data_IF_017981484009
#
_entry.id   IF_017981484009
#
_cell.length_a   1.000
_cell.length_b   1.000
_cell.length_c   1.000
_cell.angle_alpha   90.00
_cell.angle_beta   90.00
_cell.angle_gamma   90.00
#
_symmetry.space_group_name_H-M   'P 1'
#
loop_
_entity.id
_entity.type
_entity.pdbx_description
1 polymer ?
#
# COMPACT_ATOMS: atom_id res chain seq x y z
N UNK A 1 -13.11 -11.83 -7.02
CA UNK A 1 -12.34 -10.96 -6.74
C UNK A 1 -12.70 -9.48 -6.79
N UNK A 2 -11.69 -8.57 -5.73
CA UNK A 2 -12.28 -7.11 -5.62
C UNK A 2 -11.76 -6.84 -6.80
N UNK A 3 -12.40 -5.62 -7.83
CA UNK A 3 -11.86 -4.77 -8.67
C UNK A 3 -10.69 -3.95 -8.09
N UNK A 4 -9.11 -4.17 -8.71
CA UNK A 4 -8.18 -3.56 -8.83
C UNK A 4 -7.10 -5.00 -8.45
N UNK A 5 -8.03 -6.06 -7.54
CA UNK A 5 -7.11 -6.75 -6.63
C UNK A 5 -6.13 -7.60 -7.64
N UNK A 6 -5.44 -7.25 -8.05
CA UNK A 6 -4.62 -7.73 -9.01
C UNK A 6 -3.21 -8.05 -9.18
N UNK A 7 -3.12 -8.88 -7.93
CA UNK A 7 -2.02 -9.23 -7.08
C UNK A 7 -0.50 -8.50 -7.48
N UNK A 8 -0.53 -7.33 -7.78
CA UNK A 8 0.91 -6.55 -8.14
C UNK A 8 0.73 -5.26 -7.43
N UNK A 9 -0.87 -4.59 -6.90
CA UNK A 9 -1.44 -3.67 -5.81
C UNK A 9 -1.05 -4.56 -4.44
N UNK A 10 -0.30 -4.40 -3.50
CA UNK A 10 -0.01 -4.31 -2.60
C UNK A 10 -0.30 -3.11 -0.84
N UNK A 11 -1.22 -3.57 -0.15
CA UNK A 11 -1.45 -3.01 1.09
C UNK A 11 -0.17 -3.50 2.51
N UNK A 12 0.91 -2.89 2.40
CA UNK A 12 1.74 -3.05 3.71
C UNK A 12 0.87 -2.51 5.04
N UNK A 13 0.67 -3.35 6.35
CA UNK A 13 0.38 -2.59 6.97
C UNK A 13 2.06 -3.13 7.76
N UNK A 14 2.29 -2.00 8.86
CA UNK A 14 3.48 -2.17 9.63
C UNK A 14 3.10 -2.08 11.40
N UNK A 15 4.40 -2.53 12.18
CA UNK A 15 4.14 -2.25 13.24
C UNK A 15 4.24 -0.31 13.54
N UNK A 16 3.43 0.00 14.64
CA UNK A 16 3.32 1.09 14.96
C UNK A 16 4.90 1.97 14.87
N UNK A 17 5.25 2.72 14.31
CA UNK A 17 7.13 3.23 14.53
C UNK A 17 7.03 3.83 16.09
N UNK A 18 8.44 4.30 16.41
CA UNK A 18 8.01 4.98 17.55
C UNK A 18 7.31 6.24 17.43
N UNK A 19 6.74 6.84 18.49
CA UNK A 19 5.82 8.05 18.31
C UNK A 19 6.85 9.21 18.13
N UNK A 20 7.98 9.61 18.20
CA UNK A 20 8.69 10.74 18.22
C UNK A 20 9.27 11.18 16.53
N UNK A 21 8.98 10.13 15.72
CA UNK A 21 9.28 9.60 14.71
C UNK A 21 8.44 11.30 13.65
N UNK A 22 9.02 11.89 12.99
CA UNK A 22 7.95 12.39 11.83
C UNK A 22 8.01 11.99 10.97
N UNK A 23 6.84 12.65 10.27
CA UNK A 23 6.05 12.04 9.23
C UNK A 23 7.12 11.59 7.98
N UNK A 24 8.31 12.12 7.81
CA UNK A 24 9.18 12.03 6.53
C UNK A 24 10.03 10.70 7.53
N UNK A 25 10.14 10.65 8.40
CA UNK A 25 10.99 9.81 9.12
C UNK A 25 10.36 8.37 8.71
N UNK A 26 9.14 8.24 9.10
CA UNK A 26 7.90 7.06 8.47
C UNK A 26 7.95 6.77 7.26
N UNK A 27 7.85 7.32 6.67
CA UNK A 27 8.25 7.34 4.93
C UNK A 27 9.65 6.74 4.21
N UNK A 28 10.32 7.36 5.44
CA UNK A 28 11.75 7.28 5.01
C UNK A 28 11.96 5.50 5.66
N UNK A 29 11.20 4.83 6.62
CA UNK A 29 11.09 3.42 7.34
C UNK A 29 10.54 2.52 6.55
N UNK A 30 9.38 3.30 5.28
CA UNK A 30 8.37 2.67 4.48
C UNK A 30 9.23 2.38 3.35
N UNK A 31 10.15 3.27 2.74
CA UNK A 31 11.42 3.47 1.68
C UNK A 31 12.12 1.90 1.99
N UNK A 32 12.63 2.11 2.96
CA UNK A 32 13.43 1.60 3.38
C UNK A 32 13.05 -0.10 3.39
N UNK A 33 12.14 -0.49 3.95
CA UNK A 33 11.35 -2.24 4.19
C UNK A 33 11.45 -2.26 2.77
N UNK A 34 10.68 -1.80 2.11
CA UNK A 34 10.45 -2.05 0.71
C UNK A 34 11.80 -2.08 0.04
N UNK A 35 13.24 -1.34 0.45
CA UNK A 35 14.27 -1.37 -0.58
C UNK A 35 15.01 -2.86 -0.48
N UNK A 36 15.01 -3.63 1.23
CA UNK A 36 15.37 -4.72 1.79
C UNK A 36 14.91 -5.75 1.04
N UNK A 37 14.13 -5.87 -0.08
CA UNK A 37 13.19 -7.04 -1.09
C UNK A 37 13.35 -6.41 -2.13
N UNK A 38 13.33 -5.40 -2.21
CA UNK A 38 14.10 -4.76 -4.32
C UNK A 38 15.54 -4.56 -4.27
N UNK A 39 16.16 -4.27 -3.64
CA UNK A 39 17.41 -3.94 -3.64
C UNK A 39 17.63 -2.29 -3.53
N UNK A 40 16.71 -1.47 -4.26
CA UNK A 40 17.03 0.12 -4.22
C UNK A 40 15.99 0.79 -3.46
N UNK A 41 16.65 1.70 -2.72
CA UNK A 41 15.49 2.71 -2.10
C UNK A 41 15.13 3.86 -3.27
N UNK A 42 15.84 4.38 -4.13
CA UNK A 42 15.53 5.00 -5.59
C UNK A 42 14.06 4.21 -6.38
N UNK A 43 14.16 2.97 -6.70
CA UNK A 43 13.05 1.83 -6.83
C UNK A 43 12.15 1.95 -6.03
N UNK A 44 12.57 1.32 -4.56
CA UNK A 44 11.36 1.41 -3.58
C UNK A 44 9.85 2.77 -3.95
N UNK A 45 10.53 3.84 -3.71
CA UNK A 45 10.31 5.14 -3.61
C UNK A 45 9.35 5.65 -4.94
N UNK A 46 9.87 5.43 -5.94
CA UNK A 46 8.81 4.97 -7.21
C UNK A 46 7.52 3.74 -7.17
N UNK A 47 8.03 2.88 -6.83
CA UNK A 47 6.96 1.77 -6.13
C UNK A 47 5.77 1.85 -5.28
N UNK A 48 6.03 2.59 -4.09
CA UNK A 48 5.09 3.53 -3.47
C UNK A 48 4.24 4.59 -3.85
N UNK A 49 2.98 4.45 -4.37
CA UNK A 49 1.90 4.88 -4.38
C UNK A 49 0.74 5.61 -3.48
N UNK A 50 0.98 5.18 -2.24
CA UNK A 50 0.22 5.50 -0.40
C UNK A 50 0.97 5.32 0.26
N UNK A 51 0.76 6.08 1.34
CA UNK A 51 1.25 6.21 2.69
C UNK A 51 0.25 6.47 3.42
N UNK A 52 -0.15 6.06 4.58
CA UNK A 52 -0.74 6.09 6.07
C UNK A 52 0.37 6.65 7.09
N UNK A 53 0.33 7.50 7.91
CA UNK A 53 1.38 7.85 9.11
C UNK A 53 0.76 8.37 10.42
N UNK A 54 -0.57 7.93 10.36
CA UNK A 54 -1.60 8.75 11.68
C UNK A 54 -2.28 7.39 12.50
N UNK A 55 -3.38 6.94 11.73
CA UNK A 55 -4.39 6.44 12.71
C UNK A 55 -3.98 5.03 12.57
N UNK A 56 -3.18 4.63 11.38
CA UNK A 56 -2.82 3.28 11.01
C UNK A 56 -1.42 3.82 10.29
N UNK A 57 -0.45 2.72 10.29
CA UNK A 57 1.01 2.85 9.58
C UNK A 57 0.90 1.56 8.53
N UNK A 58 1.05 2.00 7.29
CA UNK A 58 0.65 1.17 5.79
C UNK A 58 1.18 2.19 4.68
N UNK A 59 1.56 1.69 3.90
CA UNK A 59 1.92 1.90 2.38
C UNK A 59 1.37 0.94 1.57
N UNK A 60 1.40 1.69 0.50
CA UNK A 60 0.55 0.90 -0.92
C UNK A 60 1.83 0.84 -2.19
N UNK A 61 2.31 -0.45 -2.26
CA UNK A 61 3.00 -0.83 -3.42
C UNK A 61 3.09 -1.74 -4.48
N UNK A 62 3.25 -1.17 -5.48
CA UNK A 62 3.50 -2.17 -6.66
C UNK A 62 4.78 -3.02 -7.07
N UNK A 63 4.40 -4.26 -6.22
CA UNK A 63 5.09 -5.29 -6.62
C UNK A 63 4.91 -6.55 -6.82
N UNK A 64 5.38 -7.91 -7.63
CA UNK A 64 4.83 -8.81 -7.77
C UNK A 64 4.39 -9.63 -6.34
N UNK A 65 3.47 -10.20 -6.71
CA UNK A 65 2.91 -11.40 -5.41
C UNK A 65 4.45 -12.24 -4.73
N UNK A 66 5.66 -12.95 -5.49
CA UNK A 66 6.90 -13.38 -4.81
C UNK A 66 7.09 -12.49 -4.24
N UNK A 67 7.74 -11.21 -4.58
CA UNK A 67 8.26 -10.13 -3.34
C UNK A 67 7.53 -9.16 -2.41
N UNK A 68 5.85 -9.76 -2.67
CA UNK A 68 4.72 -9.69 -1.38
C UNK A 68 4.87 -10.41 -0.33
N UNK A 69 5.26 -11.47 -0.24
CA UNK A 69 5.25 -12.89 0.62
C UNK A 69 6.89 -12.95 1.45
N UNK A 70 7.75 -12.17 0.53
CA UNK A 70 9.31 -11.76 0.85
C UNK A 70 9.10 -10.57 2.13
N UNK A 71 8.14 -9.72 1.66
CA UNK A 71 7.74 -8.39 2.07
C UNK A 71 7.03 -9.28 3.79
N UNK A 72 6.18 -9.80 3.62
CA UNK A 72 5.58 -10.35 4.43
C UNK A 72 6.14 -11.50 5.74
N UNK A 73 8.04 -11.67 5.33
CA UNK A 73 8.72 -12.18 6.26
C UNK A 73 9.46 -11.12 7.26
N UNK A 74 9.32 -10.24 6.95
CA UNK A 74 9.98 -8.59 7.60
C UNK A 74 9.72 -8.27 8.80
N UNK A 75 10.51 -8.54 9.51
CA UNK A 75 9.64 -8.28 11.17
C UNK A 75 9.17 -7.47 11.70
N UNK A 76 9.31 -6.32 10.96
CA UNK A 76 8.32 -4.72 11.10
C UNK A 76 7.36 -4.74 10.69
N UNK A 77 6.75 -6.19 9.60
CA UNK A 77 5.63 -6.03 8.42
C UNK A 77 4.72 -6.94 9.61
N UNK A 78 3.20 -6.61 9.51
CA UNK A 78 2.24 -6.97 10.11
C UNK A 78 1.73 -7.55 9.05
N UNK A 79 0.97 -7.25 8.35
CA UNK A 79 0.42 -7.83 7.00
C UNK A 79 0.88 -7.40 5.81
N UNK A 80 0.25 -8.32 4.98
CA UNK A 80 0.67 -7.87 3.29
C UNK A 80 -0.63 -8.25 2.52
N UNK A 81 -1.43 -7.08 2.05
CA UNK A 81 -2.71 -7.80 1.80
C UNK A 81 -2.78 -7.07 0.56
N UNK A 82 -3.85 -8.33 -0.54
CA UNK A 82 -4.02 -7.46 -2.06
C UNK A 82 -4.93 -6.28 -2.45
N UNK A 83 -4.26 -4.95 -2.47
CA UNK A 83 -5.04 -3.87 -2.42
C UNK A 83 -6.13 -3.61 -3.57
N UNK A 84 -7.07 -2.73 -3.24
CA UNK A 84 -8.47 -2.76 -4.23
C UNK A 84 -8.66 -1.30 -4.17
N UNK A 85 -9.43 -1.32 -5.41
CA UNK A 85 -9.53 -0.07 -5.33
C UNK A 85 -11.43 0.39 -4.51
N UNK A 86 -10.73 1.48 -4.03
CA UNK A 86 -12.00 2.05 -2.77
C UNK A 86 -12.66 2.69 -3.95
N UNK A 87 -12.52 3.48 -4.73
CA UNK A 87 -13.37 3.84 -6.34
C UNK A 87 -13.09 3.35 -6.78
N UNK A 88 -13.85 2.16 -7.71
CA UNK A 88 -13.88 1.07 -8.82
C UNK A 88 -14.12 2.09 -10.15
N UNK A 89 -15.00 3.44 -10.24
CA UNK A 89 -14.88 3.93 -10.78
C UNK A 89 -14.30 4.75 -11.25
N UNK A 90 -13.32 5.35 -10.33
CA UNK A 90 -12.12 6.30 -11.09
C UNK A 90 -11.05 5.50 -11.09
N UNK A 91 -11.22 4.34 -10.49
CA UNK A 91 -9.98 3.45 -10.37
C UNK A 91 -9.05 3.87 -8.68
N UNK A 92 -9.43 4.05 -8.02
CA UNK A 92 -8.16 4.79 -7.26
C UNK A 92 -8.58 3.90 -5.80
N UNK A 93 -7.35 3.68 -5.34
CA UNK A 93 -6.89 3.01 -4.22
C UNK A 93 -7.14 4.23 -3.00
N UNK A 94 -7.05 3.79 -1.66
CA UNK A 94 -7.64 3.91 -0.60
C UNK A 94 -6.00 5.20 -0.46
N UNK A 95 -6.15 6.50 -0.62
CA UNK A 95 -5.51 7.46 -0.76
C UNK A 95 -5.81 8.37 -0.13
N UNK A 96 -5.04 9.12 1.01
CA UNK A 96 -5.69 10.28 1.53
C UNK A 96 -4.79 11.20 0.80
N UNK A 97 -5.40 12.15 -0.26
CA UNK A 97 -4.49 12.59 -0.29
C UNK A 97 -3.71 13.88 0.43
N UNK A 98 -2.32 13.52 -0.01
CA UNK A 98 -1.69 14.55 0.93
C UNK A 98 -0.38 15.32 -0.13
N UNK A 99 -0.28 15.83 -0.25
CA UNK A 99 1.16 16.81 -0.83
C UNK A 99 1.90 15.99 -1.54
N UNK A 100 1.95 14.82 -1.86
CA UNK A 100 2.95 14.55 -2.88
C UNK A 100 2.79 13.62 -4.19
N UNK A 101 3.02 14.66 -4.77
CA UNK A 101 2.53 13.87 -6.23
C UNK A 101 3.28 12.91 -6.51
N UNK A 102 2.96 11.59 -6.06
CA UNK A 102 3.23 10.31 -7.00
C UNK A 102 2.63 10.87 -8.29
N UNK A 103 3.44 11.00 -9.02
CA UNK A 103 3.03 11.33 -10.71
C UNK A 103 2.90 9.86 -11.24
N UNK A 104 2.36 8.51 -11.00
CA UNK A 104 2.30 7.40 -12.05
C UNK A 104 0.87 7.24 -12.20
N UNK A 105 0.57 7.43 -12.81
CA UNK A 105 -0.91 6.80 -13.52
C UNK A 105 -0.91 5.67 -13.06
N UNK A 106 -2.22 5.24 -12.44
CA UNK A 106 -2.48 4.19 -12.25
C UNK A 106 -2.73 3.23 -13.92
N UNK A 107 -1.82 2.10 -14.00
CA UNK A 107 -2.28 1.69 -15.38
C UNK A 107 -3.82 1.17 -15.27
N UNK A 108 -4.34 1.44 -16.22
CA UNK A 108 -6.33 0.98 -16.70
C UNK A 108 -6.01 -0.37 -17.20
N UNK A 109 -6.67 -1.25 -17.11
CA UNK A 109 -6.76 -2.09 -17.74
C UNK A 109 -8.38 -2.09 -18.02
N UNK A 110 -8.88 -2.49 -19.82
CA UNK A 110 -10.44 -2.08 -19.94
C UNK A 110 -10.91 -3.08 -19.43
N UNK A 111 -12.31 -2.93 -18.55
CA UNK A 111 -13.45 -3.98 -17.98
C UNK A 111 -13.98 -5.12 -18.04
N UNK A 112 -14.30 -5.21 -16.72
CA UNK A 112 -14.55 -6.18 -16.22
C UNK A 112 -15.67 -6.02 -15.31
N UNK A 113 -16.70 -7.05 -15.59
CA UNK A 113 -17.93 -6.01 -14.99
C UNK A 113 -18.03 -6.00 -13.01
N UNK A 114 -18.60 -5.18 -12.25
CA UNK A 114 -18.60 -5.29 -10.88
C UNK A 114 -19.08 -6.09 -10.08
N UNK A 115 -18.61 -6.53 -9.00
CA UNK A 115 -19.11 -6.58 -7.88
C UNK A 115 -18.68 -6.85 -6.68
N UNK A 116 -19.25 -6.55 -5.48
CA UNK A 116 -19.33 -6.34 -4.67
C UNK A 116 -17.61 -5.15 -3.51
N UNK A 117 -18.12 -4.28 -3.49
CA UNK A 117 -17.97 -2.63 -2.74
C UNK A 117 -17.63 -3.32 -1.55
N UNK A 118 -16.14 -3.14 -0.45
CA UNK A 118 -16.67 -2.15 1.17
C UNK A 118 -16.17 -3.39 1.83
N UNK A 119 -15.58 -4.46 1.58
CA UNK A 119 -14.48 -5.50 3.00
C UNK A 119 -13.41 -5.38 3.57
N UNK A 120 -12.52 -5.04 2.64
CA UNK A 120 -11.13 -4.83 2.85
C UNK A 120 -11.07 -3.26 3.67
N UNK A 121 -11.94 -2.44 3.44
CA UNK A 121 -11.78 -1.13 4.49
C UNK A 121 -12.52 -1.12 5.62
N UNK A 122 -13.39 -2.07 5.65
CA UNK A 122 -14.52 -2.01 6.90
C UNK A 122 -13.89 -2.87 8.46
N UNK A 123 -13.46 -3.94 7.55
CA UNK A 123 -12.38 -5.00 8.68
C UNK A 123 -11.39 -4.50 9.63
N UNK A 124 -11.02 -3.36 9.26
CA UNK A 124 -9.71 -2.52 9.66
C UNK A 124 -10.14 -0.99 11.00
N UNK A 125 -11.41 -1.37 10.40
CA UNK A 125 -12.43 -0.07 11.76
C UNK A 125 -12.45 -1.00 12.97
N UNK A 126 -12.88 -2.32 13.07
CA UNK A 126 -13.23 -3.27 13.90
C UNK A 126 -12.16 -3.68 14.84
N UNK A 127 -10.74 -3.08 14.11
CA UNK A 127 -9.31 -3.82 14.70
C UNK A 127 -9.24 -2.97 15.91
N UNK A 128 -9.64 -1.79 16.29
CA UNK A 128 -9.40 -0.79 17.20
C UNK A 128 -10.29 -0.94 18.29
#
# INVERSE_FOLDING_TARGET
>A
MLEGCDFEHWLVVVEPPDPQLTRDDIIDVYIKTLARIIGSEEEARMKIYSVSTRHYFAFGALVSEELSYKLKELPNVRWVLPDSYMDVKNKTYAVHKYGINFSNPVPTKPNQKSLNKGIVALEMKSLV
#
